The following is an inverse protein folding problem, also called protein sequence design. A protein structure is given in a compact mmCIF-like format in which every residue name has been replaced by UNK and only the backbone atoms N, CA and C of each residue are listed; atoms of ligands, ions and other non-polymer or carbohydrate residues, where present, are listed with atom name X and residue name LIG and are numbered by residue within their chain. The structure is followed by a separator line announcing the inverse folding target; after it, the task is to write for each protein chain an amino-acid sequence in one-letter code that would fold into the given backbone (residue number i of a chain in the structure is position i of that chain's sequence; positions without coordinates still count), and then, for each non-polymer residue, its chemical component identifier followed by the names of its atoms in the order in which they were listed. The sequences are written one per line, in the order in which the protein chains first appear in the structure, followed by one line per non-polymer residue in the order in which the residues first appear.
data_IF_808649291071
#
_entry.id   IF_808649291071
#
_cell.length_a   1.000
_cell.length_b   1.000
_cell.length_c   1.000
_cell.angle_alpha   90.00
_cell.angle_beta   90.00
_cell.angle_gamma   90.00
#
_symmetry.space_group_name_H-M   'P 1'
#
loop_
_entity.id
_entity.type
_entity.pdbx_description
1 polymer ?
#
# COMPACT_ATOMS: atom_id res chain seq x y z
N UNK A 1 25.72 11.72 -1.68
CA UNK A 1 25.36 12.06 -0.49
C UNK A 1 25.10 11.52 0.72
N UNK A 2 25.33 12.10 2.22
CA UNK A 2 25.81 11.43 2.87
C UNK A 2 24.66 10.87 3.71
N UNK A 3 24.80 9.99 4.59
CA UNK A 3 23.97 9.11 5.04
C UNK A 3 22.88 9.96 6.24
N UNK A 4 21.60 9.47 5.90
CA UNK A 4 20.37 10.32 6.23
C UNK A 4 20.59 9.45 8.02
N UNK A 5 20.33 10.20 8.58
CA UNK A 5 20.41 10.00 10.33
C UNK A 5 18.75 10.15 10.89
N UNK A 6 18.17 9.35 11.32
CA UNK A 6 16.86 9.27 11.68
C UNK A 6 16.62 9.17 13.23
N UNK A 7 15.76 10.13 13.50
CA UNK A 7 15.31 9.97 15.01
C UNK A 7 13.84 9.29 15.19
N UNK A 8 13.40 8.46 16.21
CA UNK A 8 12.19 7.84 15.93
C UNK A 8 11.25 8.82 16.73
N UNK A 9 10.04 9.42 16.66
CA UNK A 9 8.89 10.25 16.92
C UNK A 9 7.86 9.79 17.32
N UNK A 10 7.93 9.12 18.62
CA UNK A 10 7.09 8.54 19.28
C UNK A 10 7.04 6.85 19.50
N UNK A 11 6.35 6.84 20.48
CA UNK A 11 6.23 5.18 20.18
C UNK A 11 7.08 3.79 21.42
N UNK A 12 6.97 2.65 20.90
CA UNK A 12 7.56 1.48 21.84
C UNK A 12 8.65 1.43 22.36
N UNK A 13 9.98 2.53 21.72
CA UNK A 13 10.93 2.45 22.24
C UNK A 13 11.94 4.25 21.84
N UNK A 14 10.72 4.57 22.08
CA UNK A 14 11.08 6.10 22.23
C UNK A 14 11.28 6.67 23.92
N UNK A 15 11.60 5.64 24.48
CA UNK A 15 12.38 5.99 25.63
C UNK A 15 14.14 5.82 25.60
N UNK A 16 14.71 5.23 24.90
CA UNK A 16 15.61 5.43 24.18
C UNK A 16 16.75 6.46 23.70
N UNK A 17 15.66 7.16 23.02
CA UNK A 17 15.58 8.70 22.46
C UNK A 17 15.43 9.51 23.30
N UNK A 18 16.10 10.41 24.06
CA UNK A 18 16.23 11.34 25.12
C UNK A 18 15.25 12.44 24.49
N UNK A 19 14.58 12.13 23.44
CA UNK A 19 13.23 13.70 23.38
C UNK A 19 12.61 14.12 24.50
N UNK A 20 13.30 14.65 25.20
CA UNK A 20 12.47 15.53 26.17
C UNK A 20 11.52 16.82 25.90
N UNK A 21 11.27 16.35 24.79
CA UNK A 21 10.16 17.65 24.21
C UNK A 21 9.31 17.29 24.79
N UNK A 22 8.43 16.08 25.01
CA UNK A 22 7.00 15.62 25.23
C UNK A 22 7.21 14.84 26.27
N UNK A 23 8.18 14.44 27.16
CA UNK A 23 8.48 14.03 28.79
C UNK A 23 8.18 15.35 29.83
N UNK A 24 6.83 14.89 30.51
CA UNK A 24 6.59 15.31 31.50
C UNK A 24 6.62 14.39 32.73
N UNK A 25 8.23 13.54 32.90
CA UNK A 25 8.16 13.01 33.88
C UNK A 25 7.30 11.38 34.03
N UNK A 26 6.04 11.28 33.18
CA UNK A 26 5.06 10.28 33.59
C UNK A 26 4.25 9.98 32.38
N UNK A 27 3.94 10.81 32.06
CA UNK A 27 3.26 10.95 30.42
C UNK A 27 3.40 11.69 29.36
N UNK A 28 3.57 10.98 28.28
CA UNK A 28 4.01 11.68 26.60
C UNK A 28 2.65 12.28 26.13
N UNK A 29 2.79 13.77 25.89
CA UNK A 29 2.08 14.68 25.64
C UNK A 29 2.13 14.87 23.99
N UNK A 30 1.72 14.15 23.19
CA UNK A 30 1.28 13.99 21.76
C UNK A 30 0.99 15.08 21.46
N UNK A 31 0.10 16.02 21.50
CA UNK A 31 -0.31 17.51 21.35
C UNK A 31 0.66 18.50 21.17
N UNK A 32 1.26 18.41 22.39
CA UNK A 32 2.83 19.22 21.78
C UNK A 32 3.46 18.82 21.37
N UNK A 33 3.98 17.46 21.56
CA UNK A 33 5.15 17.07 20.13
C UNK A 33 4.28 17.21 18.62
N UNK A 34 3.32 17.38 18.35
CA UNK A 34 2.86 17.74 17.05
C UNK A 34 3.20 19.06 16.76
N UNK A 35 2.51 20.25 17.63
CA UNK A 35 2.55 21.15 17.27
C UNK A 35 4.34 21.48 17.32
N UNK A 36 4.88 21.05 17.83
CA UNK A 36 6.36 21.22 17.91
C UNK A 36 6.98 21.02 16.78
N UNK A 37 6.63 19.88 16.52
CA UNK A 37 7.12 19.48 15.17
C UNK A 37 6.18 20.42 13.45
N UNK A 38 5.19 20.79 13.83
CA UNK A 38 4.66 21.37 12.92
C UNK A 38 5.26 22.90 12.94
N UNK A 39 6.15 23.69 13.97
CA UNK A 39 6.73 24.78 13.90
C UNK A 39 7.93 25.02 12.65
N UNK A 40 8.15 23.51 12.33
CA UNK A 40 8.67 24.05 10.79
C UNK A 40 7.80 23.69 9.35
N UNK A 41 6.49 23.89 9.94
CA UNK A 41 5.89 23.48 8.57
C UNK A 41 5.54 24.87 7.79
N UNK A 42 6.12 26.08 8.59
CA UNK A 42 6.01 27.07 7.64
C UNK A 42 4.34 27.20 6.95
N UNK A 43 3.39 26.50 7.64
CA UNK A 43 1.94 27.64 6.95
C UNK A 43 1.05 26.13 6.42
N UNK A 44 1.98 25.18 5.82
CA UNK A 44 1.56 24.42 4.80
C UNK A 44 2.00 22.92 6.14
N UNK A 45 1.40 21.50 4.89
CA UNK A 45 1.66 20.19 5.66
C UNK A 45 2.78 20.07 6.14
N UNK A 46 3.28 19.10 7.03
CA UNK A 46 4.12 18.38 7.12
C UNK A 46 4.61 16.62 6.42
N UNK A 47 6.04 16.84 5.88
CA UNK A 47 6.55 15.72 5.79
C UNK A 47 7.77 15.28 6.71
N UNK A 48 7.27 13.95 6.70
CA UNK A 48 8.09 12.62 7.71
C UNK A 48 8.49 11.41 6.87
N UNK A 49 9.69 10.94 7.67
CA UNK A 49 9.24 9.66 7.03
C UNK A 49 9.17 8.57 8.08
N UNK A 50 8.46 7.62 7.27
CA UNK A 50 7.64 6.52 7.74
C UNK A 50 8.97 5.31 7.60
N UNK A 51 9.50 4.80 8.25
CA UNK A 51 10.11 3.29 8.85
C UNK A 51 9.19 2.03 8.91
N UNK A 52 9.31 1.04 7.93
CA UNK A 52 9.18 -0.03 8.22
C UNK A 52 9.97 -1.09 8.27
N UNK A 53 9.59 -2.10 9.28
CA UNK A 53 10.59 -3.03 9.52
C UNK A 53 9.99 -4.77 8.58
N UNK A 54 11.12 -5.41 8.53
CA UNK A 54 10.88 -6.65 8.18
C UNK A 54 9.63 -7.16 8.52
N UNK A 55 8.96 -7.22 9.65
CA UNK A 55 7.80 -7.86 10.59
C UNK A 55 6.91 -7.21 9.78
N UNK A 56 6.85 -5.74 9.37
CA UNK A 56 5.68 -5.01 8.81
C UNK A 56 5.46 -3.98 9.70
N UNK A 57 6.04 -3.72 11.41
CA UNK A 57 5.90 -2.34 11.83
C UNK A 57 6.42 -1.27 11.58
N UNK A 58 5.33 -0.21 11.78
CA UNK A 58 5.89 0.76 11.35
C UNK A 58 6.37 1.76 12.78
N UNK A 59 7.66 3.15 11.93
CA UNK A 59 7.57 3.74 13.38
C UNK A 59 7.63 5.28 12.40
N UNK A 60 7.35 6.36 12.76
CA UNK A 60 7.51 7.48 12.18
C UNK A 60 8.60 7.86 12.76
N UNK A 61 9.56 8.75 11.79
CA UNK A 61 10.59 8.79 12.02
C UNK A 61 11.03 10.70 11.87
N UNK A 62 12.03 11.04 12.11
CA UNK A 62 12.11 12.58 11.54
C UNK A 62 13.83 12.23 11.36
N UNK A 63 14.02 13.21 10.03
CA UNK A 63 15.35 13.08 9.66
C UNK A 63 16.23 14.25 11.08
N UNK A 64 17.50 14.20 10.80
CA UNK A 64 18.41 14.95 11.99
C UNK A 64 18.08 16.13 11.52
N UNK A 65 18.40 16.52 10.56
CA UNK A 65 17.82 18.13 9.83
C UNK A 65 16.69 19.21 10.32
N UNK A 66 15.23 18.06 10.30
CA UNK A 66 14.15 18.08 10.65
C UNK A 66 14.20 18.49 12.43
N UNK A 67 15.03 17.81 12.78
CA UNK A 67 15.07 17.41 14.13
C UNK A 67 15.53 18.33 14.91
N UNK A 68 17.03 18.87 14.16
CA UNK A 68 17.84 20.26 14.56
C UNK A 68 17.12 21.36 14.72
N UNK A 69 16.44 21.54 13.74
CA UNK A 69 15.24 22.66 12.84
C UNK A 69 14.31 23.00 14.08
N UNK A 70 13.49 22.00 14.77
CA UNK A 70 12.79 22.23 15.76
C UNK A 70 13.62 22.33 17.40
N UNK A 71 14.17 21.65 17.18
CA UNK A 71 15.31 22.13 18.71
C UNK A 71 15.51 23.35 18.63
N UNK A 72 15.97 24.33 17.74
CA UNK A 72 16.09 25.22 17.68
C UNK A 72 15.00 26.13 17.73
N UNK A 73 13.45 26.39 16.69
CA UNK A 73 12.90 26.90 16.61
C UNK A 73 12.03 27.03 17.89
N UNK A 74 11.64 25.81 18.66
CA UNK A 74 11.15 25.93 19.80
C UNK A 74 11.88 25.88 21.04
N UNK A 75 13.52 26.21 21.32
CA UNK A 75 14.27 26.29 22.08
C UNK A 75 14.47 25.38 23.00
N UNK A 76 14.12 24.15 22.40
CA UNK A 76 14.35 22.79 23.34
C UNK A 76 15.55 22.18 22.96
N UNK A 77 16.29 21.10 23.81
CA UNK A 77 17.48 20.30 24.26
C UNK A 77 17.58 19.38 22.54
N UNK A 78 18.84 19.94 22.25
CA UNK A 78 19.07 18.60 21.12
C UNK A 78 18.91 17.47 21.65
N UNK A 79 18.01 15.95 20.89
CA UNK A 79 18.37 15.15 21.50
C UNK A 79 19.10 13.86 20.96
N UNK A 80 20.27 13.45 21.95
CA UNK A 80 21.31 12.94 21.29
C UNK A 80 20.95 11.61 21.24
N UNK A 81 20.84 10.80 20.45
CA UNK A 81 20.00 9.62 20.31
C UNK A 81 21.43 8.73 20.57
N UNK A 82 21.37 6.98 21.83
CA UNK A 82 22.08 6.43 21.71
C UNK A 82 22.58 5.88 20.85
N UNK A 83 21.58 5.74 19.67
CA UNK A 83 21.89 4.93 18.81
C UNK A 83 21.46 5.46 17.27
N UNK A 84 22.42 6.55 16.31
CA UNK A 84 21.77 6.64 15.04
C UNK A 84 20.74 5.83 14.48
N UNK A 85 19.81 5.89 13.89
CA UNK A 85 18.94 5.51 13.15
C UNK A 85 19.09 5.70 11.37
N UNK A 86 19.24 4.68 10.91
CA UNK A 86 19.66 4.24 8.83
C UNK A 86 18.67 4.20 8.64
N UNK A 87 18.45 4.05 7.08
CA UNK A 87 17.56 3.53 6.03
C UNK A 87 18.16 1.86 6.48
N UNK A 88 19.28 1.21 6.69
CA UNK A 88 19.56 -0.05 6.84
C UNK A 88 18.57 -0.72 8.31
N UNK A 89 18.35 0.56 8.78
CA UNK A 89 17.83 -0.16 10.10
C UNK A 89 16.75 -0.54 9.75
N UNK A 90 15.64 -0.40 8.28
CA UNK A 90 14.12 -0.63 8.21
C UNK A 90 14.33 -1.40 6.61
N UNK A 91 13.17 -2.17 6.81
CA UNK A 91 12.76 -2.83 5.27
C UNK A 91 12.46 -1.66 4.26
N UNK A 92 11.59 -0.23 4.57
CA UNK A 92 11.40 0.20 3.50
C UNK A 92 10.99 1.90 4.42
N UNK A 93 11.77 2.65 3.74
CA UNK A 93 11.64 4.55 4.13
C UNK A 93 10.89 4.98 3.15
N UNK A 94 9.78 5.66 3.77
CA UNK A 94 8.74 6.32 3.15
C UNK A 94 8.38 7.81 3.06
N UNK A 95 7.92 8.61 2.58
CA UNK A 95 7.53 9.63 3.13
C UNK A 95 5.76 9.36 3.46
N UNK A 96 5.63 10.32 4.55
CA UNK A 96 4.30 10.31 4.92
C UNK A 96 3.96 11.82 5.51
N UNK A 97 3.04 12.18 5.05
CA UNK A 97 2.21 13.36 5.22
C UNK A 97 1.51 13.75 6.09
N UNK A 98 1.25 14.76 7.18
CA UNK A 98 0.33 15.47 7.35
C UNK A 98 -0.20 16.88 7.63
N UNK A 99 -1.22 16.87 7.41
CA UNK A 99 -2.11 18.41 7.03
C UNK A 99 -2.29 19.72 8.27
N UNK A 100 -2.39 18.66 9.62
CA UNK A 100 -2.48 19.85 10.86
C UNK A 100 -1.95 18.73 11.73
N UNK A 101 -1.41 19.45 12.99
CA UNK A 101 -1.11 18.80 14.16
C UNK A 101 -2.00 18.02 14.88
N UNK A 102 -3.38 17.77 14.59
CA UNK A 102 -4.07 17.07 15.30
C UNK A 102 -4.11 15.52 14.62
N UNK A 103 -3.56 15.53 13.22
CA UNK A 103 -3.65 14.12 12.37
C UNK A 103 -2.49 13.87 13.02
N UNK A 104 -1.03 14.04 12.99
CA UNK A 104 0.24 13.74 13.64
C UNK A 104 0.04 13.27 15.45
N UNK A 105 -0.64 14.19 16.11
CA UNK A 105 -1.14 13.75 17.48
C UNK A 105 -1.76 12.31 17.65
N UNK A 106 -2.94 12.31 16.77
CA UNK A 106 -3.55 10.75 16.30
C UNK A 106 -2.59 9.86 16.13
N UNK A 107 -1.93 9.85 15.18
CA UNK A 107 -0.80 9.00 14.62
C UNK A 107 0.13 8.54 16.23
N UNK A 108 0.73 9.41 16.09
CA UNK A 108 1.68 9.21 17.38
C UNK A 108 1.26 8.46 18.42
N UNK A 109 -0.32 8.93 19.01
CA UNK A 109 -1.42 8.02 20.09
C UNK A 109 -1.45 6.78 19.36
N UNK A 110 -1.77 6.57 18.31
CA UNK A 110 -1.74 4.93 17.83
C UNK A 110 -0.27 4.39 17.58
N UNK A 111 0.65 4.88 17.77
CA UNK A 111 2.37 4.34 18.12
C UNK A 111 2.53 4.10 19.93
N UNK A 112 2.37 5.07 20.08
CA UNK A 112 2.13 4.46 22.07
C UNK A 112 1.74 3.58 22.23
N UNK A 113 3.22 2.55 23.11
CA UNK A 113 2.51 1.41 23.88
C UNK A 113 1.68 1.73 24.41
N UNK A 114 0.75 0.56 24.40
CA UNK A 114 -0.19 0.58 25.85
C UNK A 114 -0.30 -0.14 27.08
N UNK A 115 1.04 -0.70 27.42
CA UNK A 115 1.18 -1.23 28.87
C UNK A 115 2.72 -1.18 29.01
N UNK A 116 3.00 -0.27 30.26
CA UNK A 116 4.02 -0.43 31.64
C UNK A 116 4.31 -0.84 32.52
N UNK A 117 3.53 -2.27 32.06
CA UNK A 117 3.31 -3.57 32.94
C UNK A 117 4.05 -4.69 32.67
N UNK A 118 4.63 -4.85 31.58
CA UNK A 118 5.67 -6.07 31.15
C UNK A 118 7.17 -5.82 31.28
N UNK A 119 7.56 -4.98 31.98
CA UNK A 119 8.89 -5.14 32.42
C UNK A 119 8.93 -6.38 33.40
N UNK A 120 9.75 -7.35 32.98
CA UNK A 120 9.94 -8.88 34.34
C UNK A 120 11.53 -8.55 33.44
N UNK A 121 12.22 -8.05 34.20
CA UNK A 121 14.24 -8.43 34.38
C UNK A 121 14.64 -7.62 33.35
N UNK A 122 13.59 -6.20 32.51
CA UNK A 122 14.56 -5.21 31.69
C UNK A 122 14.66 -5.48 30.59
N UNK A 123 14.66 -6.65 29.85
CA UNK A 123 14.29 -7.04 28.40
C UNK A 123 12.68 -6.77 28.16
N UNK A 124 12.86 -5.63 26.82
CA UNK A 124 11.54 -5.00 26.24
C UNK A 124 11.30 -6.05 25.49
N UNK A 125 10.02 -6.79 25.84
CA UNK A 125 10.10 -7.93 25.50
C UNK A 125 8.70 -7.81 24.00
N UNK A 126 8.29 -7.06 23.45
CA UNK A 126 7.27 -6.84 22.19
C UNK A 126 6.76 -5.37 21.92
N UNK A 127 6.71 -4.84 21.04
CA UNK A 127 5.83 -3.76 20.53
C UNK A 127 4.25 -4.12 20.83
N UNK A 128 4.03 -3.08 22.25
CA UNK A 128 2.40 -3.63 22.30
C UNK A 128 1.79 -2.08 21.45
N UNK A 129 2.14 -1.11 20.88
CA UNK A 129 1.58 -0.10 20.69
C UNK A 129 0.16 -0.23 19.30
N UNK A 130 -1.11 0.17 19.65
CA UNK A 130 -2.19 -0.33 18.82
C UNK A 130 -1.91 -0.72 17.08
N UNK A 131 -1.01 0.40 16.67
CA UNK A 131 -0.16 0.24 15.21
C UNK A 131 0.68 -1.07 14.77
N UNK A 132 1.69 -1.74 15.89
CA UNK A 132 2.11 -2.86 15.77
C UNK A 132 1.90 -4.16 16.05
N UNK A 133 0.97 -3.94 17.01
CA UNK A 133 0.47 -5.25 17.96
C UNK A 133 0.08 -6.55 16.82
N UNK A 134 -0.10 -6.51 15.72
CA UNK A 134 -0.30 -7.32 14.66
C UNK A 134 0.76 -7.81 13.74
N UNK A 135 2.17 -7.25 14.31
CA UNK A 135 3.33 -7.60 13.36
C UNK A 135 4.34 -8.36 14.35
N UNK A 136 4.14 -8.28 15.37
CA UNK A 136 4.74 -8.81 16.85
C UNK A 136 4.60 -10.80 16.51
N UNK A 137 3.46 -10.96 16.00
CA UNK A 137 2.75 -12.72 15.84
C UNK A 137 3.72 -12.91 14.75
N UNK A 138 3.79 -12.22 13.40
CA UNK A 138 4.50 -12.45 12.36
C UNK A 138 5.52 -12.43 12.44
N UNK A 139 6.62 -11.70 13.56
CA UNK A 139 7.87 -12.22 13.45
C UNK A 139 8.34 -13.19 14.72
N UNK A 140 7.48 -14.01 15.04
CA UNK A 140 7.36 -15.33 15.68
C UNK A 140 7.28 -16.05 14.93
N UNK A 141 6.71 -16.09 13.90
CA UNK A 141 6.00 -17.78 12.99
C UNK A 141 6.72 -17.74 11.37
N UNK A 142 7.46 -18.42 11.86
CA UNK A 142 8.47 -18.33 10.31
C UNK A 142 7.42 -18.77 9.09
N UNK A 143 6.53 -19.15 8.52
CA UNK A 143 5.36 -19.46 7.93
C UNK A 143 4.69 -18.28 7.28
N UNK A 144 4.46 -17.44 8.14
CA UNK A 144 4.43 -16.22 7.80
C UNK A 144 4.90 -14.54 8.15
N UNK A 145 6.32 -15.15 8.03
CA UNK A 145 7.26 -14.09 7.94
C UNK A 145 7.45 -13.32 6.33
N UNK A 146 6.86 -13.39 5.70
CA UNK A 146 6.48 -13.12 4.38
C UNK A 146 5.12 -12.13 4.73
N UNK A 147 4.35 -12.14 5.48
CA UNK A 147 3.18 -11.31 5.54
C UNK A 147 4.01 -9.79 5.81
N UNK A 148 5.12 -9.63 6.83
CA UNK A 148 5.27 -8.36 6.92
C UNK A 148 6.35 -7.96 5.89
N UNK A 149 6.02 -8.17 4.91
CA UNK A 149 7.17 -7.46 3.29
C UNK A 149 5.79 -6.62 2.56
N UNK A 150 5.23 -7.08 2.66
CA UNK A 150 3.72 -6.41 1.65
C UNK A 150 3.37 -4.89 2.00
N UNK A 151 3.63 -4.31 3.57
CA UNK A 151 3.88 -3.10 3.54
C UNK A 151 5.52 -2.37 2.98
N UNK A 152 6.19 -2.67 3.51
CA UNK A 152 7.61 -2.39 2.58
C UNK A 152 7.64 -2.22 1.26
N UNK A 153 6.88 -3.59 0.38
CA UNK A 153 6.93 -3.47 -1.04
C UNK A 153 5.53 -2.52 -1.67
N UNK A 154 4.46 -2.10 -0.90
CA UNK A 154 3.89 -1.49 -1.17
C UNK A 154 4.47 0.71 -0.85
N UNK A 155 5.07 0.46 -0.08
CA UNK A 155 5.80 1.87 0.25
C UNK A 155 7.19 1.86 -0.97
N UNK A 156 7.87 1.01 -1.11
CA UNK A 156 8.71 1.23 -2.33
C UNK A 156 7.80 1.38 -3.29
N UNK A 157 6.70 1.20 -3.94
CA UNK A 157 6.19 1.29 -4.75
C UNK A 157 5.97 2.74 -5.16
N UNK A 158 5.24 2.90 -4.34
CA UNK A 158 4.96 4.58 -3.84
C UNK A 158 6.62 5.66 -3.91
N UNK A 159 7.72 5.23 -3.81
CA UNK A 159 8.74 5.61 -3.37
C UNK A 159 9.55 5.73 -4.93
N UNK A 160 9.38 4.52 -5.62
CA UNK A 160 9.62 4.39 -7.04
C UNK A 160 8.77 5.65 -8.27
N UNK A 161 7.52 5.53 -7.87
CA UNK A 161 6.36 6.69 -8.25
C UNK A 161 6.83 8.17 -8.20
N UNK A 162 6.76 8.56 -7.02
CA UNK A 162 7.31 9.46 -6.71
C UNK A 162 8.83 10.29 -6.91
N UNK A 163 9.42 9.28 -7.29
CA UNK A 163 11.13 9.54 -7.36
C UNK A 163 10.49 9.81 -9.09
N UNK A 164 10.13 8.88 -10.12
CA UNK A 164 9.83 9.04 -11.26
C UNK A 164 8.93 10.42 -11.85
N UNK A 165 7.98 10.64 -10.79
CA UNK A 165 7.51 12.15 -10.57
C UNK A 165 8.07 13.26 -10.11
N UNK A 166 9.22 13.25 -9.76
CA UNK A 166 9.90 14.20 -9.19
C UNK A 166 9.12 15.33 -8.28
N UNK A 167 9.03 14.13 -7.64
CA UNK A 167 8.02 14.84 -6.17
C UNK A 167 8.80 13.91 -5.14
N UNK A 168 9.65 13.30 -5.15
CA UNK A 168 10.24 13.30 -3.93
C UNK A 168 10.95 14.26 -3.07
N UNK A 169 10.86 14.40 -1.96
CA UNK A 169 11.78 15.01 -1.17
C UNK A 169 13.08 14.25 -1.01
N UNK A 170 14.37 14.60 -1.62
CA UNK A 170 15.40 13.33 -1.31
C UNK A 170 16.08 14.00 0.04
N UNK A 171 15.75 14.85 0.58
CA UNK A 171 16.25 15.16 1.98
C UNK A 171 15.57 14.88 3.35
N UNK A 172 14.64 13.74 2.95
CA UNK A 172 13.50 12.90 3.58
C UNK A 172 14.09 11.92 3.61
N UNK A 173 14.61 11.09 2.26
CA UNK A 173 14.90 9.37 2.49
C UNK A 173 16.01 8.94 1.84
N UNK A 174 16.70 8.37 1.99
CA UNK A 174 17.57 7.98 1.25
C UNK A 174 17.96 6.96 0.58
N UNK A 175 17.51 7.60 -1.06
CA UNK A 175 17.23 6.91 -2.18
C UNK A 175 18.89 7.42 -3.11
N UNK A 176 19.31 6.40 -4.03
CA UNK A 176 20.13 6.55 -5.00
C UNK A 176 19.18 7.57 -6.29
N UNK A 177 19.21 8.35 -6.89
CA UNK A 177 18.64 8.33 -8.15
C UNK A 177 20.71 8.04 -8.95
N UNK A 178 20.20 6.62 -9.79
CA UNK A 178 20.58 5.83 -9.99
C UNK A 178 20.29 5.49 -11.95
N UNK A 179 21.26 5.78 -12.43
CA UNK A 179 20.76 5.94 -14.14
C UNK A 179 19.83 4.76 -14.62
N UNK A 180 19.75 3.86 -13.56
CA UNK A 180 18.88 2.82 -14.14
C UNK A 180 17.19 2.96 -14.17
N UNK A 181 17.10 4.55 -13.44
CA UNK A 181 15.42 4.95 -12.98
C UNK A 181 15.15 5.14 -14.82
N UNK A 182 16.31 5.69 -15.29
CA UNK A 182 15.68 6.21 -16.84
C UNK A 182 15.82 5.30 -18.50
N UNK A 183 16.11 3.53 -17.53
CA UNK A 183 16.17 2.66 -18.47
C UNK A 183 15.56 1.79 -18.28
N UNK A 184 14.81 1.71 -17.21
CA UNK A 184 13.86 0.21 -16.81
C UNK A 184 12.77 -0.08 -17.26
N UNK A 185 12.45 -1.29 -17.61
CA UNK A 185 11.49 -1.63 -17.89
C UNK A 185 10.28 -2.13 -16.91
N UNK A 186 8.99 -1.74 -17.54
CA UNK A 186 8.37 -1.85 -16.31
C UNK A 186 7.34 -2.75 -17.01
N UNK A 187 6.86 -4.16 -16.82
CA UNK A 187 6.88 -4.96 -17.67
C UNK A 187 5.03 -5.57 -16.72
N UNK A 188 4.52 -6.41 -17.85
CA UNK A 188 3.64 -7.12 -16.60
C UNK A 188 3.31 -8.67 -18.10
N UNK A 189 3.40 -9.68 -16.84
CA UNK A 189 3.19 -11.28 -17.57
C UNK A 189 1.49 -11.71 -16.75
N UNK A 190 0.73 -11.90 -17.78
CA UNK A 190 -0.67 -12.15 -17.60
C UNK A 190 -0.92 -13.63 -18.31
N UNK A 191 -1.89 -14.89 -17.54
CA UNK A 191 -1.91 -16.07 -18.66
C UNK A 191 -3.74 -16.68 -18.05
N UNK A 192 -4.22 -16.76 -18.66
CA UNK A 192 -5.53 -17.82 -18.51
C UNK A 192 -5.01 -19.36 -18.64
N UNK A 193 -5.68 -20.16 -17.23
CA UNK A 193 -5.22 -21.45 -17.63
C UNK A 193 -6.69 -22.65 -17.37
N UNK A 194 -6.66 -23.05 -18.25
CA UNK A 194 -8.20 -24.34 -17.95
C UNK A 194 -8.31 -24.78 -16.78
N UNK A 195 -9.30 -24.65 -16.29
CA UNK A 195 -9.52 -24.57 -14.91
C UNK A 195 -10.00 -26.27 -15.18
N UNK A 196 -10.41 -27.31 -15.75
CA UNK A 196 -10.78 -28.60 -15.61
C UNK A 196 -9.59 -29.28 -16.30
N UNK A 197 -8.74 -29.88 -15.34
CA UNK A 197 -7.99 -30.78 -15.89
C UNK A 197 -6.65 -30.38 -15.61
N UNK A 198 -5.54 -31.08 -16.60
CA UNK A 198 -4.07 -30.56 -16.74
C UNK A 198 -4.08 -28.91 -16.52
N UNK A 199 -2.83 -28.40 -16.48
CA UNK A 199 -2.66 -26.76 -16.61
C UNK A 199 -2.14 -26.45 -18.00
N UNK A 200 -3.25 -26.22 -18.71
CA UNK A 200 -3.26 -25.92 -19.97
C UNK A 200 -3.27 -24.64 -19.98
N UNK A 201 -2.30 -23.66 -20.43
CA UNK A 201 -2.48 -22.21 -21.16
C UNK A 201 -2.98 -21.65 -22.10
N UNK A 202 -4.38 -21.06 -21.99
CA UNK A 202 -5.04 -20.89 -22.59
C UNK A 202 -4.79 -19.79 -23.74
N UNK A 203 -4.38 -18.62 -22.98
CA UNK A 203 -3.53 -16.99 -23.60
C UNK A 203 -2.70 -16.43 -22.60
N UNK A 204 -1.96 -15.69 -23.31
CA UNK A 204 -0.81 -14.57 -22.58
C UNK A 204 -0.97 -13.30 -22.98
N UNK A 205 -1.14 -12.73 -21.81
CA UNK A 205 -0.99 -10.60 -21.80
C UNK A 205 0.33 -10.60 -21.47
N UNK A 206 1.21 -9.99 -22.24
CA UNK A 206 2.31 -9.14 -22.16
C UNK A 206 1.64 -7.73 -22.38
N UNK A 207 2.51 -6.86 -21.54
CA UNK A 207 2.02 -5.57 -21.65
C UNK A 207 3.59 -5.18 -21.37
N UNK A 208 4.21 -4.10 -21.92
CA UNK A 208 5.39 -3.34 -21.69
C UNK A 208 5.41 -2.06 -22.05
N UNK A 209 6.03 -1.46 -20.71
CA UNK A 209 6.02 0.43 -20.45
C UNK A 209 7.16 1.03 -21.30
N UNK A 210 7.14 2.06 -21.63
CA UNK A 210 8.03 2.77 -22.43
C UNK A 210 9.33 2.83 -21.10
N UNK A 211 11.11 2.38 -21.70
CA UNK A 211 11.83 2.54 -21.00
C UNK A 211 12.12 4.00 -20.18
N UNK A 212 12.10 3.86 -18.70
CA UNK A 212 12.14 4.95 -17.67
C UNK A 212 10.88 5.49 -17.39
N UNK A 213 9.74 5.22 -18.02
CA UNK A 213 8.45 5.72 -17.91
C UNK A 213 7.46 5.08 -17.23
N UNK A 214 6.50 5.77 -16.24
CA UNK A 214 5.19 5.07 -16.33
C UNK A 214 4.37 5.49 -17.00
N UNK A 215 4.31 6.59 -17.61
CA UNK A 215 3.65 7.02 -18.98
C UNK A 215 4.54 7.38 -20.12
N UNK A 216 4.01 6.57 -21.19
CA UNK A 216 2.53 6.42 -21.64
C UNK A 216 2.27 5.23 -21.33
N UNK A 217 0.72 4.88 -21.45
CA UNK A 217 0.15 3.72 -21.30
C UNK A 217 1.54 2.42 -22.31
N UNK A 218 1.31 1.59 -21.64
CA UNK A 218 2.07 0.16 -22.29
C UNK A 218 1.50 0.07 -23.25
N UNK A 219 3.06 -0.73 -24.42
CA UNK A 219 2.22 -1.73 -25.38
C UNK A 219 2.06 -2.81 -25.10
N UNK A 220 0.83 -3.33 -25.33
CA UNK A 220 0.27 -4.23 -25.31
C UNK A 220 -0.32 -5.66 -26.21
N UNK A 221 0.37 -6.97 -26.36
CA UNK A 221 0.44 -8.06 -26.90
C UNK A 221 -0.70 -9.31 -26.19
N UNK A 222 -1.77 -9.52 -26.68
CA UNK A 222 -2.19 -10.99 -26.75
C UNK A 222 -1.40 -12.31 -27.03
N UNK A 223 -1.17 -13.42 -26.92
CA UNK A 223 -0.84 -14.18 -27.23
C UNK A 223 -2.56 -15.08 -27.06
N UNK A 224 -2.88 -16.04 -28.44
CA UNK A 224 -3.39 -16.91 -28.10
C UNK A 224 -3.35 -18.06 -28.38
N UNK A 225 -3.20 -19.49 -27.88
CA UNK A 225 -2.81 -20.75 -28.45
C UNK A 225 -3.59 -21.70 -28.89
N UNK A 226 -3.18 -21.65 -29.95
CA UNK A 226 -4.70 -22.13 -30.89
C UNK A 226 -5.13 -23.37 -30.78
N UNK A 227 -4.08 -24.31 -30.84
CA UNK A 227 -4.59 -25.76 -30.00
C UNK A 227 -5.62 -25.72 -28.79
N UNK A 228 -5.15 -24.80 -27.77
CA UNK A 228 -6.34 -24.77 -26.43
C UNK A 228 -6.82 -23.46 -26.72
N UNK A 229 -7.85 -23.34 -28.04
CA UNK A 229 -8.62 -22.18 -28.48
C UNK A 229 -9.96 -22.74 -28.00
N UNK A 230 -9.87 -24.09 -28.18
CA UNK A 230 -11.47 -25.12 -28.22
C UNK A 230 -11.74 -25.52 -26.72
N UNK A 231 -10.58 -25.10 -25.93
CA UNK A 231 -10.85 -25.76 -24.40
C UNK A 231 -11.29 -24.63 -24.18
N UNK A 232 -11.46 -23.43 -24.75
CA UNK A 232 -12.38 -22.50 -23.63
C UNK A 232 -13.93 -22.23 -24.22
N UNK A 233 -14.74 -22.47 -22.86
CA UNK A 233 -16.04 -22.97 -23.08
C UNK A 233 -16.76 -21.47 -23.11
N UNK A 234 -16.38 -20.51 -22.80
CA UNK A 234 -16.99 -19.00 -23.08
C UNK A 234 -16.38 -18.01 -23.86
N UNK A 235 -17.26 -17.55 -24.17
CA UNK A 235 -16.80 -16.18 -25.43
C UNK A 235 -15.76 -15.12 -24.28
N UNK A 236 -14.15 -14.78 -24.98
CA UNK A 236 -13.35 -14.50 -24.36
C UNK A 236 -13.60 -12.52 -24.49
N UNK A 237 -13.29 -11.65 -23.37
CA UNK A 237 -13.23 -10.34 -23.74
C UNK A 237 -12.77 -10.49 -24.86
N UNK A 238 -13.36 -9.01 -25.66
CA UNK A 238 -12.76 -8.51 -26.88
C UNK A 238 -11.13 -7.62 -26.57
N UNK A 239 -10.44 -8.64 -27.20
CA UNK A 239 -9.15 -7.66 -27.16
C UNK A 239 -9.01 -6.33 -27.52
N UNK A 240 -8.85 -5.42 -26.49
CA UNK A 240 -8.77 -3.97 -26.54
C UNK A 240 -7.91 -2.83 -27.30
N UNK A 241 -6.55 -3.79 -27.24
CA UNK A 241 -5.10 -3.44 -27.82
C UNK A 241 -4.70 -3.35 -29.17
N UNK A 242 -5.22 -4.10 -29.94
CA UNK A 242 -5.18 -4.39 -31.51
C UNK A 242 -5.69 -5.77 -31.32
N UNK A 243 -5.14 -6.53 -32.65
CA UNK A 243 -5.46 -8.20 -33.00
C UNK A 243 -4.85 -9.21 -31.81
N UNK A 244 -5.53 -9.98 -31.68
CA UNK A 244 -4.90 -11.28 -30.52
C UNK A 244 -3.71 -12.16 -31.97
N UNK A 245 -2.26 -12.58 -31.40
CA UNK A 245 -1.76 -13.09 -32.01
C UNK A 245 -1.76 -14.66 -31.99
N UNK A 246 -2.17 -15.28 -32.82
CA UNK A 246 -2.35 -16.65 -32.64
C UNK A 246 -1.38 -17.61 -33.15
N UNK A 247 -0.83 -17.91 -31.85
CA UNK A 247 0.50 -19.08 -31.82
C UNK A 247 -0.07 -20.34 -31.92
N UNK A 248 0.84 -21.25 -31.54
CA UNK A 248 1.03 -22.74 -31.23
C UNK A 248 2.63 -22.49 -29.99
N UNK A 249 2.05 -23.83 -29.31
CA UNK A 249 3.43 -23.34 -27.83
C UNK A 249 4.31 -23.19 -28.12
N UNK A 250 5.03 -23.89 -28.79
CA UNK A 250 6.51 -23.12 -29.72
C UNK A 250 6.55 -21.54 -30.13
N UNK A 251 6.11 -20.95 -30.86
CA UNK A 251 5.65 -20.10 -31.12
C UNK A 251 5.64 -19.17 -29.50
N UNK A 252 4.38 -19.74 -28.63
CA UNK A 252 4.29 -19.00 -27.42
C UNK A 252 5.58 -18.73 -26.61
N UNK A 253 6.44 -20.35 -26.21
CA UNK A 253 7.93 -20.27 -25.63
C UNK A 253 8.37 -19.43 -26.56
N UNK A 254 8.94 -19.22 -27.38
CA UNK A 254 9.79 -18.57 -28.08
C UNK A 254 9.27 -16.68 -27.99
N UNK A 255 8.25 -16.50 -28.00
CA UNK A 255 7.64 -15.06 -27.83
C UNK A 255 7.71 -14.88 -26.27
N UNK A 256 7.94 -15.57 -25.35
CA UNK A 256 8.18 -15.55 -23.79
C UNK A 256 9.17 -15.27 -23.47
N UNK A 257 10.15 -16.16 -24.00
CA UNK A 257 11.43 -16.46 -23.85
C UNK A 257 12.32 -14.90 -24.39
N UNK A 258 12.26 -14.78 -25.11
CA UNK A 258 12.44 -13.62 -25.65
C UNK A 258 11.63 -12.30 -25.20
N UNK A 259 10.81 -11.96 -24.82
CA UNK A 259 10.67 -10.99 -23.40
C UNK A 259 11.53 -10.87 -22.53
N UNK A 260 11.98 -11.75 -21.76
CA UNK A 260 12.80 -11.87 -20.80
C UNK A 260 14.05 -11.71 -21.06
N UNK A 261 14.34 -11.96 -22.00
CA UNK A 261 15.95 -12.05 -22.63
C UNK A 261 16.25 -10.80 -23.39
N UNK A 262 15.60 -9.65 -23.10
CA UNK A 262 15.96 -8.03 -23.59
C UNK A 262 16.58 -7.70 -22.22
N UNK A 263 18.34 -7.71 -22.57
CA UNK A 263 18.54 -6.87 -21.30
C UNK A 263 18.98 -5.91 -21.23
N UNK A 264 18.70 -5.31 -22.86
CA UNK A 264 19.88 -4.19 -22.97
C UNK A 264 19.22 -2.47 -22.05
N UNK A 265 17.95 -2.87 -21.90
CA UNK A 265 17.29 -1.27 -21.19
C UNK A 265 17.46 -1.43 -19.37
N UNK A 266 18.57 -2.15 -18.83
CA UNK A 266 18.75 -2.12 -17.25
C UNK A 266 17.43 -3.55 -16.75
N UNK A 267 17.06 -3.20 -15.68
CA UNK A 267 16.55 -3.87 -14.54
C UNK A 267 14.98 -3.77 -15.33
N UNK A 268 14.43 -4.87 -14.88
CA UNK A 268 12.75 -5.07 -15.43
C UNK A 268 12.10 -4.95 -13.76
N UNK A 269 10.80 -4.68 -14.07
CA UNK A 269 10.11 -4.35 -13.06
C UNK A 269 8.86 -5.35 -13.62
N UNK A 270 8.68 -6.67 -12.61
CA UNK A 270 7.73 -7.52 -13.31
C UNK A 270 6.61 -6.79 -12.39
N UNK A 271 5.04 -7.02 -13.30
CA UNK A 271 3.91 -6.53 -12.22
C UNK A 271 3.13 -8.08 -12.97
N UNK A 272 3.22 -9.00 -11.75
CA UNK A 272 2.06 -10.84 -11.68
C UNK A 272 0.96 -10.09 -10.62
N UNK A 273 -0.15 -10.77 -10.93
CA UNK A 273 -1.06 -11.77 -10.21
C UNK A 273 -0.73 -12.99 -9.91
N UNK A 274 -0.28 -13.39 -8.44
CA UNK A 274 -0.10 -14.71 -7.65
C UNK A 274 1.72 -14.82 -8.06
N UNK A 275 2.68 -14.37 -7.71
CA UNK A 275 4.11 -14.43 -7.76
C UNK A 275 4.28 -16.10 -8.14
N UNK A 276 4.17 -16.91 -6.60
CA UNK A 276 4.52 -18.25 -6.77
C UNK A 276 3.82 -19.22 -8.11
N UNK A 277 2.41 -18.95 -8.57
CA UNK A 277 2.01 -19.65 -9.68
C UNK A 277 2.71 -19.12 -10.79
N UNK A 278 2.90 -17.93 -10.92
CA UNK A 278 3.37 -17.28 -12.16
C UNK A 278 4.82 -17.91 -12.73
N UNK A 279 5.91 -17.81 -11.45
CA UNK A 279 7.38 -18.03 -11.41
C UNK A 279 7.37 -19.70 -11.97
N UNK A 280 6.39 -20.37 -11.21
CA UNK A 280 6.15 -22.25 -11.66
C UNK A 280 5.80 -21.72 -13.10
N UNK A 281 4.67 -21.19 -13.84
CA UNK A 281 4.21 -21.05 -15.29
C UNK A 281 5.50 -21.12 -15.79
N UNK A 282 6.44 -20.01 -15.67
CA UNK A 282 7.25 -19.29 -16.34
C UNK A 282 8.35 -20.00 -16.43
N UNK A 283 8.74 -20.76 -15.41
CA UNK A 283 9.74 -21.94 -15.45
C UNK A 283 9.39 -23.27 -15.82
N UNK A 284 8.26 -23.75 -15.72
CA UNK A 284 8.06 -25.20 -16.51
C UNK A 284 7.44 -25.35 -17.76
N UNK A 285 6.61 -23.85 -18.39
CA UNK A 285 5.60 -23.89 -19.85
C UNK A 285 6.91 -23.45 -20.16
N UNK A 286 7.65 -22.58 -20.05
CA UNK A 286 8.64 -21.44 -21.03
C UNK A 286 9.60 -21.53 -20.87
N UNK A 287 10.23 -22.20 -20.15
CA UNK A 287 11.44 -22.53 -19.88
C UNK A 287 12.52 -21.07 -19.10
N UNK A 288 12.09 -20.19 -18.70
CA UNK A 288 12.31 -19.12 -18.22
C UNK A 288 13.05 -19.17 -16.59
N UNK A 289 14.60 -19.02 -16.61
CA UNK A 289 15.60 -19.22 -15.65
C UNK A 289 14.95 -17.91 -14.88
N UNK A 290 14.21 -17.82 -13.35
CA UNK A 290 13.83 -16.89 -12.89
C UNK A 290 14.84 -16.58 -10.95
N UNK A 291 15.37 -17.80 -10.91
CA UNK A 291 16.47 -18.29 -10.13
C UNK A 291 17.24 -16.77 -9.07
N UNK A 292 17.72 -16.55 -10.19
CA UNK A 292 18.30 -14.76 -10.15
C UNK A 292 17.17 -13.98 -9.62
N UNK A 293 15.85 -14.00 -9.77
CA UNK A 293 15.05 -12.59 -10.08
C UNK A 293 14.44 -12.26 -8.25
N UNK A 294 15.06 -11.22 -7.94
CA UNK A 294 14.21 -10.35 -6.86
C UNK A 294 12.79 -10.33 -6.52
N UNK A 295 12.52 -10.02 -5.79
CA UNK A 295 11.39 -9.87 -4.29
C UNK A 295 11.59 -8.56 -3.97
N UNK A 296 9.87 -8.20 -4.67
CA UNK A 296 10.07 -6.80 -4.35
C UNK A 296 11.10 -5.53 -5.13
N UNK A 297 11.35 -4.26 -4.45
CA UNK A 297 11.73 -3.20 -4.94
C UNK A 297 12.92 -2.88 -4.33
N UNK A 298 13.60 -3.63 -2.92
CA UNK A 298 14.63 -3.33 -1.88
C UNK A 298 15.76 -3.25 -2.37
N UNK A 299 15.96 -4.18 -3.12
CA UNK A 299 17.59 -3.91 -3.42
C UNK A 299 17.50 -3.56 -4.69
N UNK A 300 16.13 -2.78 -5.62
CA UNK A 300 16.43 -1.92 -6.95
C UNK A 300 16.76 -0.23 -5.94
N UNK A 301 16.03 -0.23 -5.16
CA UNK A 301 15.85 1.46 -4.12
C UNK A 301 16.70 1.52 -3.24
N UNK A 302 16.95 0.76 -2.65
CA UNK A 302 18.11 0.34 -1.24
C UNK A 302 19.46 -0.52 -1.33
N UNK A 303 20.22 -0.38 -2.45
CA UNK A 303 20.95 -1.71 -2.98
C UNK A 303 22.25 -1.46 -1.60
N UNK A 304 22.46 -2.35 -1.22
CA UNK A 304 22.85 -2.53 0.09
C UNK A 304 24.85 -2.39 -0.74
N UNK A 305 25.62 -1.54 0.41
CA UNK A 305 26.88 -1.50 -0.40
C UNK A 305 27.06 -2.85 -0.49
N UNK A 306 27.07 -3.46 -0.16
CA UNK A 306 27.79 -4.96 0.18
C UNK A 306 27.61 -5.77 -1.15
N UNK A 307 26.36 -5.56 -1.75
CA UNK A 307 25.67 -6.66 -3.35
C UNK A 307 25.57 -5.89 -4.00
N UNK A 308 25.95 -5.32 -4.66
CA UNK A 308 25.73 -4.94 -6.20
C UNK A 308 25.18 -5.96 -7.32
N UNK A 309 24.97 -7.43 -7.04
CA UNK A 309 24.45 -7.63 -8.03
C UNK A 309 23.06 -7.31 -7.94
N UNK A 310 22.40 -6.14 -8.81
CA UNK A 310 21.20 -5.98 -9.16
C UNK A 310 20.72 -7.37 -9.54
N UNK A 311 19.72 -7.47 -9.43
CA UNK A 311 18.66 -8.71 -10.21
C UNK A 311 18.30 -7.84 -11.51
N UNK A 312 18.45 -9.07 -12.47
CA UNK A 312 17.87 -8.66 -14.22
C UNK A 312 16.14 -8.55 -13.73
N UNK A 313 15.36 -9.33 -13.06
CA UNK A 313 14.14 -9.57 -12.80
C UNK A 313 13.66 -8.43 -11.19
N UNK A 314 12.53 -7.60 -10.95
CA UNK A 314 12.01 -7.93 -9.30
C UNK A 314 10.92 -7.61 -10.27
N UNK A 315 10.24 -8.95 -9.42
CA UNK A 315 8.62 -9.15 -9.27
C UNK A 315 7.98 -8.13 -8.14
N UNK A 316 6.66 -7.87 -8.59
CA UNK A 316 6.08 -7.46 -7.70
C UNK A 316 4.53 -7.85 -8.05
N UNK A 317 3.89 -8.61 -7.02
CA UNK A 317 2.39 -9.58 -6.83
C UNK A 317 1.26 -8.03 -6.65
N UNK A 318 0.82 -7.54 -7.53
CA UNK A 318 -0.37 -7.07 -7.53
C UNK A 318 -1.50 -7.10 -7.13
N UNK A 319 -1.66 -8.76 -6.42
CA UNK A 319 -2.63 -8.80 -6.20
C UNK A 319 -2.66 -9.15 -4.84
N UNK A 320 -1.35 -9.57 -4.23
CA UNK A 320 -0.83 -9.59 -2.80
C UNK A 320 -1.03 -8.19 -2.11
N UNK A 321 0.00 -6.99 -2.96
CA UNK A 321 -0.35 -5.85 -2.56
C UNK A 321 -1.93 -5.37 -2.53
N UNK A 322 -2.65 -5.54 -3.37
CA UNK A 322 -4.25 -5.09 -3.05
C UNK A 322 -4.58 -5.97 -1.90
N UNK A 323 -4.47 -7.26 -1.77
CA UNK A 323 -5.53 -7.76 -0.82
C UNK A 323 -4.84 -7.31 0.47
N UNK A 324 -3.27 -7.22 0.73
CA UNK A 324 -3.29 -6.85 1.87
C UNK A 324 -3.31 -5.56 2.37
N UNK A 325 -3.59 -4.53 1.07
CA UNK A 325 -4.25 -2.90 1.32
C UNK A 325 -5.03 -2.88 1.71
N UNK A 326 -6.27 -3.58 1.13
CA UNK A 326 -7.95 -3.37 1.10
C UNK A 326 -8.07 -3.94 2.03
N UNK A 327 -7.73 -5.22 3.06
CA UNK A 327 -7.97 -6.11 4.26
C UNK A 327 -9.34 -7.00 3.23
N UNK A 328 -9.09 -7.92 1.84
CA UNK A 328 -10.28 -8.08 2.04
C UNK A 328 -9.78 -9.41 1.61
N UNK A 329 -10.70 -10.75 2.05
CA UNK A 329 -10.58 -12.35 1.81
C UNK A 329 -9.87 -12.16 0.27
N UNK A 330 -9.18 -13.33 -0.11
CA UNK A 330 -8.40 -13.77 -1.39
C UNK A 330 -10.06 -14.17 -2.57
N UNK A 331 -10.84 -14.59 -1.99
CA UNK A 331 -12.22 -14.73 -2.67
C UNK A 331 -12.57 -13.39 -3.15
N UNK A 332 -12.39 -12.59 -2.88
CA UNK A 332 -12.90 -10.78 -3.27
C UNK A 332 -11.81 -10.67 -4.52
N UNK A 333 -10.63 -10.94 -4.60
CA UNK A 333 -9.90 -11.10 -5.64
C UNK A 333 -9.34 -11.88 -6.18
N UNK A 334 -9.94 -12.55 -6.47
CA UNK A 334 -9.73 -14.44 -7.73
C UNK A 334 -8.60 -13.39 -8.67
N UNK A 335 -9.17 -12.53 -9.63
CA UNK A 335 -9.19 -12.13 -11.06
C UNK A 335 -8.61 -10.71 -11.05
N UNK A 336 -7.61 -9.98 -12.31
CA UNK A 336 -7.31 -8.53 -12.39
C UNK A 336 -8.77 -7.59 -12.45
N UNK A 337 -9.62 -8.07 -13.06
CA UNK A 337 -10.94 -7.68 -12.88
C UNK A 337 -11.25 -6.91 -12.13
N UNK A 338 -11.49 -8.28 -10.82
CA UNK A 338 -11.91 -7.87 -9.33
C UNK A 338 -10.96 -7.07 -8.60
N UNK A 339 -10.20 -7.09 -8.64
CA UNK A 339 -8.66 -6.00 -8.28
C UNK A 339 -9.16 -4.47 -9.00
N UNK A 340 -9.07 -4.70 -9.94
CA UNK A 340 -9.59 -3.11 -10.75
C UNK A 340 -11.39 -2.61 -10.57
N UNK A 341 -11.87 -3.54 -10.12
CA UNK A 341 -13.16 -2.96 -9.65
C UNK A 341 -13.12 -2.13 -8.40
N UNK A 342 -12.14 -3.36 -7.37
CA UNK A 342 -12.05 -2.79 -6.30
C UNK A 342 -11.58 -1.16 -6.10
N UNK A 343 -10.50 -1.21 -7.08
CA UNK A 343 -9.69 -0.10 -7.17
C UNK A 343 -10.59 0.95 -7.63
N UNK A 344 -11.85 1.04 -8.29
CA UNK A 344 -12.48 1.64 -8.77
C UNK A 344 -12.20 2.13 -10.14
N UNK A 345 -11.21 1.05 -11.14
CA UNK A 345 -10.74 1.26 -12.23
C UNK A 345 -12.18 1.26 -13.27
N UNK A 346 -12.92 0.33 -13.37
CA UNK A 346 -13.81 -0.64 -13.87
C UNK A 346 -15.43 -0.54 -12.82
N UNK A 347 -16.11 -0.60 -13.75
CA UNK A 347 -17.25 -0.52 -13.06
C UNK A 347 -17.83 -2.01 -12.88
N UNK A 348 -18.33 -2.25 -11.80
CA UNK A 348 -19.06 -3.12 -11.26
C UNK A 348 -19.61 -3.97 -11.97
N UNK A 349 -19.46 -5.72 -12.38
CA UNK A 349 -20.54 -5.70 -13.12
C UNK A 349 -19.68 -7.40 -13.37
N UNK A 350 -20.54 -8.19 -13.39
CA UNK A 350 -20.27 -9.94 -13.81
C UNK A 350 -19.36 -9.89 -15.12
N UNK A 351 -18.18 -9.88 -14.81
CA UNK A 351 -17.51 -10.18 -16.05
C UNK A 351 -17.81 -11.69 -16.69
N UNK A 352 -18.00 -12.11 -17.85
CA UNK A 352 -18.87 -13.42 -18.32
C UNK A 352 -17.45 -14.40 -18.85
N UNK A 353 -16.73 -13.36 -19.02
CA UNK A 353 -14.86 -13.64 -19.52
C UNK A 353 -13.82 -12.82 -19.92
N UNK A 354 -12.44 -13.45 -19.52
CA UNK A 354 -11.35 -12.59 -19.34
C UNK A 354 -10.73 -13.02 -20.51
N UNK A 355 -9.35 -11.64 -20.39
CA UNK A 355 -8.52 -11.53 -21.67
C UNK A 355 -7.63 -11.63 -21.27
N UNK A 356 -6.50 -12.27 -21.35
CA UNK A 356 -5.08 -11.83 -20.52
C UNK A 356 -4.18 -10.47 -20.84
N UNK A 357 -4.72 -10.32 -22.24
CA UNK A 357 -3.96 -9.11 -22.55
C UNK A 357 -4.88 -7.54 -22.07
N UNK A 358 -6.27 -7.97 -21.83
CA UNK A 358 -6.62 -6.60 -21.36
C UNK A 358 -6.71 -6.90 -19.83
N UNK A 359 -6.09 -8.04 -19.19
CA UNK A 359 -5.62 -7.74 -17.80
C UNK A 359 -4.25 -7.40 -17.67
N UNK A 360 -3.28 -7.97 -18.56
CA UNK A 360 -1.97 -7.29 -18.43
C UNK A 360 -1.67 -6.13 -18.30
N UNK A 361 -3.18 -4.98 -19.02
CA UNK A 361 -2.39 -3.96 -19.17
C UNK A 361 -4.00 -3.30 -18.06
N UNK A 362 -4.44 -3.78 -17.54
CA UNK A 362 -5.19 -3.69 -16.18
C UNK A 362 -4.35 -3.47 -14.72
N UNK A 363 -3.51 -4.62 -14.62
CA UNK A 363 -2.91 -4.68 -13.69
C UNK A 363 -1.39 -3.95 -13.45
N UNK A 364 -1.15 -2.81 -14.51
CA UNK A 364 -0.53 -1.84 -14.67
C UNK A 364 -1.07 -0.54 -13.96
N UNK A 365 -2.31 -0.23 -14.78
CA UNK A 365 -3.35 0.51 -13.95
C UNK A 365 -3.49 0.27 -12.54
N UNK A 366 -3.81 -0.89 -11.95
CA UNK A 366 -4.25 -1.33 -10.62
C UNK A 366 -2.85 -1.15 -9.72
N UNK A 367 -1.67 -1.31 -10.54
CA UNK A 367 -0.23 -0.92 -9.78
C UNK A 367 -0.56 0.70 -9.53
N UNK A 368 -0.18 1.66 -10.75
CA UNK A 368 -0.54 3.00 -10.35
C UNK A 368 -1.16 3.41 -9.68
N UNK A 369 -2.02 3.27 -9.69
CA UNK A 369 -3.56 4.07 -8.56
C UNK A 369 -3.21 3.32 -7.13
N UNK A 370 -2.58 2.47 -6.68
CA UNK A 370 -2.37 1.55 -5.32
C UNK A 370 -0.87 2.70 -4.98
N UNK A 371 0.09 2.75 -5.86
CA UNK A 371 1.28 3.28 -5.72
C UNK A 371 0.87 4.86 -5.63
N UNK A 372 0.42 5.80 -6.52
CA UNK A 372 0.01 6.86 -6.17
C UNK A 372 -0.64 7.79 -5.09
N UNK A 373 -1.40 6.67 -4.28
CA UNK A 373 -2.10 6.80 -3.06
C UNK A 373 -1.07 7.58 -1.98
N UNK A 374 -1.87 7.80 -1.02
CA UNK A 374 -1.49 7.96 0.56
C UNK A 374 -0.48 6.78 0.95
N UNK A 375 0.20 7.50 2.26
CA UNK A 375 1.23 6.32 3.26
C UNK A 375 -0.15 5.28 3.44
N UNK A 376 0.54 4.11 3.85
CA UNK A 376 -0.21 2.98 3.62
C UNK A 376 -1.08 3.21 5.09
N UNK A 377 -0.32 3.69 6.37
CA UNK A 377 -1.10 4.70 7.40
C UNK A 377 -1.76 5.59 7.36
N UNK A 378 -1.60 6.27 6.46
CA UNK A 378 -2.25 7.26 6.00
C UNK A 378 -4.11 6.49 5.63
N UNK A 379 -3.93 5.79 4.25
CA UNK A 379 -5.58 5.03 4.21
C UNK A 379 -6.03 4.37 4.87
N UNK A 380 -5.43 4.07 6.05
CA UNK A 380 -5.65 3.17 7.12
C UNK A 380 -6.76 4.01 8.04
N UNK A 381 -7.15 5.40 8.06
CA UNK A 381 -8.05 6.24 8.42
C UNK A 381 -9.25 6.15 7.51
N UNK A 382 -10.52 5.90 8.43
CA UNK A 382 -11.77 5.76 7.80
C UNK A 382 -11.71 6.87 6.79
N UNK A 383 -11.59 5.96 5.27
CA UNK A 383 -12.13 7.06 4.13
C UNK A 383 -13.37 7.26 4.20
N UNK A 384 -13.92 8.97 5.08
CA UNK A 384 -15.20 8.89 4.82
C UNK A 384 -15.89 9.56 3.73
N UNK A 385 -15.04 9.54 2.58
CA UNK A 385 -15.70 9.86 1.43
C UNK A 385 -15.13 8.72 0.58
N UNK A 386 -16.32 8.34 -0.72
CA UNK A 386 -15.58 7.76 -2.02
C UNK A 386 -14.83 8.65 -3.25
N UNK A 387 -13.92 7.46 -3.53
CA UNK A 387 -13.23 8.25 -4.43
C UNK A 387 -13.50 8.96 -5.74
N UNK A 388 -14.54 8.54 -6.40
CA UNK A 388 -15.60 9.50 -7.09
C UNK A 388 -17.13 9.90 -6.56
N UNK A 389 -17.16 10.81 -6.59
CA UNK A 389 -18.65 11.67 -6.75
C UNK A 389 -19.12 11.32 -8.45
N UNK A 390 -19.62 9.92 -8.75
CA UNK A 390 -20.31 10.50 -9.96
C UNK A 390 -20.93 11.95 -10.19
N UNK A 391 -20.83 13.30 -11.13
CA UNK A 391 -21.61 13.73 -11.59
C UNK A 391 -22.66 13.76 -11.79
N UNK A 392 -23.85 14.63 -11.09
CA UNK A 392 -25.16 14.27 -10.97
C UNK A 392 -25.94 14.45 -12.00
N UNK A 393 -26.44 13.62 -12.36
CA UNK A 393 -27.06 13.18 -13.54
C UNK A 393 -27.64 14.89 -14.02
N UNK A 394 -27.37 15.20 -15.19
CA UNK A 394 -28.12 16.30 -15.79
C UNK A 394 -29.69 16.11 -15.79
N UNK A 395 -30.21 17.04 -14.82
CA UNK A 395 -31.75 17.08 -15.38
C UNK A 395 -31.90 17.42 -17.08
N UNK A 396 -32.46 16.77 -17.35
CA UNK A 396 -33.17 16.82 -18.91
C UNK A 396 -34.49 16.97 -18.56
N UNK A 397 -34.70 18.50 -18.43
CA UNK A 397 -36.31 18.68 -18.39
C UNK A 397 -36.73 18.83 -19.59
N UNK A 398 -37.41 17.55 -19.87
CA UNK A 398 -37.99 17.56 -21.34
C UNK A 398 -39.23 17.04 -21.44
N UNK A 399 -39.85 18.33 -21.52
CA UNK A 399 -41.77 19.07 -21.76
C UNK A 399 -42.32 17.05 -22.46
N UNK A 400 -42.86 16.63 -21.62
CA UNK A 400 -43.70 15.89 -22.11
C UNK A 400 -45.32 16.11 -21.54
N UNK A 401 -45.80 17.08 -22.14
CA UNK A 401 -47.23 17.18 -21.94
C UNK A 401 -48.36 16.19 -22.51
N UNK A 402 -48.42 15.39 -21.71
CA UNK A 402 -49.63 14.63 -21.60
C UNK A 402 -49.62 13.45 -20.68
N UNK A 403 -49.89 13.63 -18.88
CA UNK A 403 -50.22 12.63 -18.30
C UNK A 403 -51.13 13.35 -17.29
N UNK A 404 -52.57 12.77 -17.42
CA UNK A 404 -53.33 12.78 -16.53
C UNK A 404 -53.03 13.40 -14.56
N UNK A 405 -53.63 14.31 -14.75
CA UNK A 405 -53.85 14.94 -12.87
C UNK A 405 -55.37 14.40 -12.69
N UNK A 406 -54.29 14.05 -11.05
CA UNK A 406 -55.22 13.40 -10.12
C UNK A 406 -55.51 14.93 -9.52
N UNK A 407 -57.04 14.71 -9.18
CA UNK A 407 -57.96 15.79 -8.77
C UNK A 407 -57.27 15.33 -7.12
N UNK A 408 -56.95 14.76 -6.41
CA UNK A 408 -57.00 14.51 -4.64
C UNK A 408 -55.78 14.87 -4.23
N UNK A 409 -54.04 15.00 -5.35
CA UNK A 409 -52.90 15.01 -4.33
C UNK A 409 -52.97 17.04 -3.98
N UNK A 410 -53.73 17.55 -2.96
CA UNK A 410 -53.41 18.89 -2.23
C UNK A 410 -52.88 18.04 -1.05
N UNK A 411 -51.95 18.34 -0.68
CA UNK A 411 -51.40 19.24 0.04
C UNK A 411 -51.89 19.68 2.20
N UNK A 412 -50.60 19.11 2.73
CA UNK A 412 -50.70 20.12 3.77
C UNK A 412 -48.83 19.92 4.43
N UNK A 413 -48.43 20.46 3.90
CA UNK A 413 -46.93 20.89 4.74
C UNK A 413 -47.30 21.86 6.22
N UNK A 414 -46.29 21.95 7.06
CA UNK A 414 -45.81 22.98 8.36
C UNK A 414 -46.95 23.41 8.76
N UNK A 415 -46.44 23.84 10.48
CA UNK A 415 -44.40 24.57 10.32
C UNK A 415 -44.05 24.40 11.57
N UNK A 416 -42.35 23.97 11.81
CA UNK A 416 -41.64 24.37 12.77
C UNK A 416 -41.59 25.96 12.90
N UNK A 417 -41.02 26.57 13.84
CA UNK A 417 -40.51 26.07 15.25
C UNK A 417 -41.25 27.11 16.30
N UNK A 418 -40.33 26.96 17.71
CA UNK A 418 -38.87 28.23 18.52
C UNK A 418 -38.67 28.00 20.14
N UNK A 419 -38.29 27.73 20.44
CA UNK A 419 -37.56 28.68 21.62
C UNK A 419 -37.53 28.01 22.95
N UNK A 420 -36.16 26.82 23.34
CA UNK A 420 -35.93 27.23 24.78
C UNK A 420 -36.14 27.97 26.07
N UNK A 421 -35.93 26.59 27.08
CA UNK A 421 -35.59 27.06 28.02
C UNK A 421 -35.32 25.96 29.59
N UNK A 422 -34.28 25.92 30.22
CA UNK A 422 -34.17 25.89 31.82
C UNK A 422 -34.83 24.61 32.22
N UNK A 423 -34.63 23.38 33.04
CA UNK A 423 -33.99 23.49 34.21
C UNK A 423 -33.45 22.24 34.72
N UNK A 424 -32.22 21.39 35.31
CA UNK A 424 -32.03 21.52 36.48
C UNK A 424 -32.60 20.30 37.70
N UNK A 425 -31.20 19.38 37.59
CA UNK A 425 -31.69 18.90 39.19
C UNK A 425 -31.74 17.27 39.25
N UNK A 426 -30.76 16.28 39.32
CA UNK A 426 -30.24 15.22 40.47
C UNK A 426 -31.23 13.91 40.70
N UNK A 427 -30.12 13.16 40.27
CA UNK A 427 -30.76 11.80 40.77
C UNK A 427 -29.80 10.50 40.72
N UNK A 428 -29.35 10.25 42.08
CA UNK A 428 -28.20 9.46 42.12
C UNK A 428 -28.53 8.10 41.54
N UNK A 429 -27.36 6.81 41.51
CA UNK A 429 -27.37 5.53 42.56
C UNK A 429 -27.03 4.27 41.08
N UNK A 430 -26.38 3.54 41.87
CA UNK A 430 -25.99 1.64 41.91
C UNK A 430 -24.82 1.88 40.24
N UNK A 431 -23.79 1.74 40.76
CA UNK A 431 -22.57 0.85 41.69
C UNK A 431 -23.40 -0.69 41.44
N UNK A 432 -22.64 -1.49 40.36
CA UNK A 432 -22.99 -3.15 40.91
C UNK A 432 -21.22 -3.26 40.33
N UNK A 433 -20.32 -3.49 41.34
CA UNK A 433 -19.44 -4.32 41.33
C UNK A 433 -19.98 -6.24 41.86
N UNK A 434 -19.13 -6.86 40.03
CA UNK A 434 -19.09 -8.20 40.48
C UNK A 434 -18.12 -8.71 40.32
N UNK A 435 -17.45 -9.30 41.46
CA UNK A 435 -16.30 -10.51 41.90
C UNK A 435 -16.52 -11.46 41.20
N UNK A 436 -15.81 -12.31 40.30
CA UNK A 436 -15.57 -13.27 39.74
C UNK A 436 -14.15 -13.95 40.83
N UNK A 437 -13.99 -13.86 41.79
CA UNK A 437 -13.15 -14.80 42.21
C UNK A 437 -13.20 -16.38 41.89
N UNK A 438 -12.18 -16.76 41.20
CA UNK A 438 -11.69 -18.41 41.04
C UNK A 438 -10.33 -18.58 41.52
N UNK A 439 -10.18 -18.93 42.85
CA UNK A 439 -8.79 -19.80 43.02
C UNK A 439 -9.22 -20.91 43.00
N UNK A 440 -7.54 -21.61 42.91
CA UNK A 440 -7.35 -22.96 43.60
C UNK A 440 -7.18 -24.45 42.62
N UNK A 441 -5.60 -24.27 42.78
CA UNK A 441 -5.30 -25.59 43.05
C UNK A 441 -5.52 -27.09 42.13
N UNK A 442 -4.66 -27.19 41.68
CA UNK A 442 -4.13 -28.96 41.92
C UNK A 442 -2.97 -29.13 41.21
N UNK A 443 -1.81 -29.80 41.60
CA UNK A 443 -0.31 -30.43 40.91
C UNK A 443 0.43 -29.76 40.15
#
# INVERSE_FOLDING_TARGET
MGSIYYHQLGGFENRRLDFSWADRGQFWDHSKLARDVFSIAKGGPIQLALGITNTGASYLLIPERQAKDIARNCRLRYPYPDKSLTASDFESISPIEFNNPDELSKKLGSLASTKNKNRKNGIAQTDTSKANKGYDAIAMDPDRRNDGLYRPLFEHGRVLYRLKKNILDENLIEVERSPWLETFRMCSFIYNRWQSGSPTILDIGLAEGAPGRLDPPPAVRQLVIRRNARLDEGKRDTFMYGTPEQTDDEGATRTVQDFFRKRDSGPMLLLVCGRKDTLEVLNQCYDVDNTAWGNGLKDLLQPSSRTRSQHPVYVVDVKEMTLKHLKVDEQQLKTVHLICTKLGLIAGGQIKTVSAGNDSRRIFDAWTVLVEGPAIDEERQPREQPLYTAPPPANNDGDDPDSDFDPNDIVQQAPAPTASTHTGQSGDGYLYDEDSDYGDDSE
#
